data_IF_146988464933
#
_entry.id   IF_146988464933
#
_cell.length_a   1.000
_cell.length_b   1.000
_cell.length_c   1.000
_cell.angle_alpha   90.00
_cell.angle_beta   90.00
_cell.angle_gamma   90.00
#
_symmetry.space_group_name_H-M   'P 1'
#
loop_
_entity.id
_entity.type
_entity.pdbx_description
1 polymer ?
#
# COMPACT_ATOMS: atom_id res chain seq x y z
N UNK A 1 -13.39 6.52 -30.87
CA UNK A 1 -12.32 7.34 -31.19
C UNK A 1 -12.11 7.36 -32.34
N UNK A 2 -12.24 8.79 -32.89
CA UNK A 2 -12.25 9.16 -34.63
C UNK A 2 -11.33 8.66 -35.51
N UNK A 3 -11.52 7.93 -36.82
CA UNK A 3 -10.81 7.24 -37.48
C UNK A 3 -9.63 8.15 -38.04
N UNK A 4 -9.66 9.75 -37.73
CA UNK A 4 -8.89 10.63 -38.06
C UNK A 4 -7.46 10.18 -37.44
N UNK A 5 -7.75 9.91 -36.29
CA UNK A 5 -6.62 10.18 -34.91
C UNK A 5 -6.10 8.87 -35.45
N UNK A 6 -6.54 7.68 -35.52
CA UNK A 6 -5.51 6.42 -35.76
C UNK A 6 -5.08 6.22 -37.47
N UNK A 7 -5.76 7.39 -37.88
CA UNK A 7 -4.62 7.65 -39.34
C UNK A 7 -3.63 8.53 -39.33
N UNK A 8 -3.76 9.53 -38.37
CA UNK A 8 -2.50 10.05 -37.70
C UNK A 8 -1.43 9.60 -36.92
N UNK A 9 -2.01 8.62 -35.98
CA UNK A 9 -0.83 7.98 -35.59
C UNK A 9 -0.43 6.88 -35.89
N UNK A 10 -1.12 5.84 -36.80
CA UNK A 10 -0.09 5.02 -37.79
C UNK A 10 0.60 6.05 -38.68
N UNK A 11 0.65 7.09 -39.02
CA UNK A 11 1.74 7.93 -39.97
C UNK A 11 2.52 8.16 -38.92
N UNK A 12 2.42 8.45 -37.67
CA UNK A 12 3.48 8.92 -36.66
C UNK A 12 4.59 8.17 -36.54
N UNK A 13 3.94 6.69 -36.40
CA UNK A 13 5.13 5.50 -36.23
C UNK A 13 6.36 5.46 -36.80
N UNK A 14 6.55 6.06 -37.90
CA UNK A 14 7.56 6.33 -39.18
C UNK A 14 8.82 7.02 -38.05
N UNK A 15 8.80 7.70 -37.37
CA UNK A 15 9.68 8.63 -36.80
C UNK A 15 9.26 8.54 -35.57
N UNK A 16 9.90 7.89 -34.64
CA UNK A 16 9.84 7.78 -32.87
C UNK A 16 11.35 8.58 -32.53
N UNK A 17 11.33 9.44 -31.44
CA UNK A 17 12.42 9.94 -31.15
C UNK A 17 13.48 8.73 -30.37
N UNK A 18 13.29 7.80 -30.01
CA UNK A 18 13.22 6.47 -29.44
C UNK A 18 14.22 5.36 -29.97
N UNK A 19 13.70 5.90 -31.73
CA UNK A 19 14.02 4.82 -32.52
C UNK A 19 15.18 5.15 -33.26
N UNK A 20 15.59 6.36 -33.14
CA UNK A 20 16.38 7.17 -33.69
C UNK A 20 17.92 7.33 -32.70
N UNK A 21 17.80 6.73 -31.29
CA UNK A 21 18.70 7.12 -30.26
C UNK A 21 20.01 6.47 -30.82
N UNK A 22 21.31 7.15 -30.45
CA UNK A 22 22.53 7.14 -30.83
C UNK A 22 22.66 5.08 -29.95
N UNK A 23 22.01 4.82 -29.14
CA UNK A 23 22.13 3.61 -28.28
C UNK A 23 21.60 2.27 -28.86
N UNK A 24 20.12 3.26 -29.55
CA UNK A 24 19.26 2.13 -30.46
C UNK A 24 19.95 1.65 -32.00
N UNK A 25 20.65 2.60 -32.54
CA UNK A 25 21.21 2.31 -33.55
C UNK A 25 22.75 1.75 -33.19
N UNK A 26 23.22 1.87 -31.90
CA UNK A 26 24.57 0.80 -31.57
C UNK A 26 23.76 -0.75 -31.45
N UNK A 27 22.69 -1.13 -30.56
CA UNK A 27 22.45 -1.92 -30.41
C UNK A 27 22.27 -2.82 -31.87
N UNK A 28 21.65 -2.37 -32.70
CA UNK A 28 21.14 -3.24 -33.74
C UNK A 28 22.30 -3.17 -34.66
N UNK A 29 23.32 -2.85 -34.22
CA UNK A 29 25.42 -2.74 -34.52
C UNK A 29 25.66 -3.54 -34.13
N UNK A 30 26.15 -4.06 -32.89
CA UNK A 30 26.68 -4.60 -32.14
C UNK A 30 26.26 -6.23 -31.80
N UNK A 31 24.91 -6.49 -32.14
CA UNK A 31 24.70 -7.97 -32.05
C UNK A 31 24.91 -8.27 -30.83
N UNK A 32 25.22 -7.75 -29.65
CA UNK A 32 25.61 -8.57 -28.43
C UNK A 32 23.74 -8.86 -27.93
N UNK A 33 24.05 -10.13 -27.17
CA UNK A 33 22.39 -10.48 -26.92
C UNK A 33 23.00 -11.48 -25.51
N UNK A 34 21.76 -11.85 -24.70
CA UNK A 34 21.56 -12.46 -24.05
C UNK A 34 21.95 -14.22 -23.94
N UNK A 35 21.63 -14.91 -22.89
CA UNK A 35 21.57 -16.47 -23.28
C UNK A 35 20.39 -16.48 -23.42
N UNK A 36 19.26 -15.65 -23.89
CA UNK A 36 18.20 -16.18 -24.21
C UNK A 36 17.82 -15.20 -25.83
N UNK A 37 19.31 -15.01 -26.19
CA UNK A 37 19.10 -14.11 -28.20
C UNK A 37 18.01 -12.07 -27.57
N UNK A 38 18.05 -11.97 -26.27
CA UNK A 38 17.28 -10.75 -26.22
C UNK A 38 19.01 -9.66 -26.34
N UNK A 39 18.62 -8.36 -26.99
CA UNK A 39 19.54 -7.50 -26.90
C UNK A 39 19.81 -6.99 -25.55
N UNK A 40 21.46 -7.18 -25.42
CA UNK A 40 21.53 -6.26 -24.09
C UNK A 40 22.39 -5.06 -24.29
N UNK A 41 22.11 -4.21 -23.63
CA UNK A 41 22.61 -3.24 -23.31
C UNK A 41 23.58 -2.83 -22.17
N UNK A 42 24.36 -1.93 -22.09
CA UNK A 42 25.51 -1.72 -20.90
C UNK A 42 25.11 -0.40 -20.62
N UNK A 43 24.19 0.26 -21.43
CA UNK A 43 23.27 1.86 -20.80
C UNK A 43 21.74 1.37 -20.51
N UNK A 44 21.07 1.78 -20.02
CA UNK A 44 19.02 1.29 -20.12
C UNK A 44 18.54 2.08 -20.94
N UNK A 45 17.98 1.60 -21.70
CA UNK A 45 17.35 2.45 -23.21
C UNK A 45 16.14 3.69 -22.65
N UNK A 46 15.98 4.45 -23.30
CA UNK A 46 15.40 5.18 -23.11
C UNK A 46 13.69 4.59 -23.06
N UNK A 47 13.71 3.60 -23.39
CA UNK A 47 12.22 3.05 -23.14
C UNK A 47 12.80 1.69 -22.95
N UNK A 48 12.24 0.93 -21.81
CA UNK A 48 12.48 -0.48 -21.09
C UNK A 48 11.92 -1.87 -21.81
N UNK A 49 12.37 -2.34 -22.95
CA UNK A 49 11.63 -3.39 -23.74
C UNK A 49 12.48 -4.27 -23.73
N UNK A 50 12.08 -5.53 -23.98
CA UNK A 50 12.69 -6.94 -24.09
C UNK A 50 12.76 -7.31 -25.38
N UNK A 51 13.40 -7.33 -26.68
CA UNK A 51 13.42 -7.59 -27.63
C UNK A 51 14.61 -8.71 -28.36
N UNK A 52 14.50 -9.15 -29.38
CA UNK A 52 15.68 -9.36 -30.44
C UNK A 52 15.95 -8.49 -31.36
N UNK A 53 16.92 -8.32 -32.05
CA UNK A 53 17.70 -7.79 -33.09
C UNK A 53 16.63 -7.68 -33.85
N UNK A 54 15.88 -8.84 -34.67
CA UNK A 54 14.73 -8.54 -35.55
C UNK A 54 13.28 -7.71 -35.18
N UNK A 55 12.80 -7.73 -33.91
CA UNK A 55 11.36 -7.25 -33.61
C UNK A 55 11.96 -5.83 -32.63
N UNK A 56 12.87 -5.69 -32.52
CA UNK A 56 13.34 -4.26 -31.59
C UNK A 56 13.01 -3.05 -32.58
N UNK A 57 12.95 -2.60 -33.64
CA UNK A 57 12.08 -1.48 -34.22
C UNK A 57 11.02 -1.54 -33.71
N UNK A 58 9.85 -2.57 -34.16
CA UNK A 58 8.68 -2.96 -33.48
C UNK A 58 8.51 -2.13 -32.39
N UNK A 59 9.39 -3.33 -31.65
CA UNK A 59 9.09 -2.90 -29.88
C UNK A 59 9.32 -1.47 -29.54
N UNK A 60 10.37 -1.17 -29.79
CA UNK A 60 10.14 0.76 -29.92
C UNK A 60 9.25 1.55 -30.36
N UNK A 61 8.59 1.28 -31.30
CA UNK A 61 7.39 1.58 -32.36
C UNK A 61 6.38 1.55 -31.25
N UNK A 62 5.90 0.80 -30.84
CA UNK A 62 4.68 0.30 -29.96
C UNK A 62 5.17 0.52 -28.64
N UNK A 63 5.82 0.63 -28.26
CA UNK A 63 6.14 1.68 -26.54
C UNK A 63 6.60 2.78 -26.67
N UNK A 64 6.38 3.76 -27.81
CA UNK A 64 6.58 5.08 -28.00
C UNK A 64 4.67 5.11 -28.31
N UNK A 65 4.15 4.48 -29.06
CA UNK A 65 2.50 4.81 -29.26
C UNK A 65 2.11 4.46 -27.86
N UNK A 66 2.46 3.30 -27.16
CA UNK A 66 1.75 2.98 -25.85
C UNK A 66 1.84 4.29 -24.86
N UNK A 67 3.19 4.83 -24.68
CA UNK A 67 3.66 6.09 -24.19
C UNK A 67 2.78 7.22 -24.19
N UNK A 68 2.60 7.27 -26.14
CA UNK A 68 2.23 8.69 -26.27
C UNK A 68 0.69 8.67 -25.98
N UNK A 69 -0.27 7.10 -25.71
CA UNK A 69 -1.73 6.64 -25.65
C UNK A 69 -2.12 7.06 -23.85
N UNK A 70 -1.03 6.36 -23.33
CA UNK A 70 -1.01 6.18 -22.24
C UNK A 70 -1.14 7.84 -21.70
N UNK A 71 -0.71 8.61 -22.09
CA UNK A 71 -0.57 10.01 -21.77
C UNK A 71 -1.86 10.93 -22.56
N UNK A 72 -2.13 10.84 -23.43
CA UNK A 72 -3.44 10.94 -23.91
C UNK A 72 -5.19 10.59 -23.12
N UNK A 73 -5.03 9.23 -22.49
CA UNK A 73 -6.05 8.76 -21.54
C UNK A 73 -5.17 9.45 -19.94
N UNK A 74 -5.01 10.35 -19.55
CA UNK A 74 -4.84 11.00 -18.84
C UNK A 74 -3.25 10.01 -17.56
N UNK A 75 -2.51 9.44 -18.17
CA UNK A 75 -1.47 8.99 -17.42
C UNK A 75 -0.62 9.84 -17.28
N UNK A 76 0.54 9.75 -15.96
CA UNK A 76 1.33 10.64 -16.19
C UNK A 76 2.87 9.58 -16.26
N UNK A 77 3.89 9.26 -16.69
CA UNK A 77 5.21 8.90 -16.66
C UNK A 77 5.55 8.73 -14.94
N UNK A 78 5.18 7.65 -14.92
CA UNK A 78 6.42 7.65 -12.88
C UNK A 78 7.44 7.34 -13.10
N UNK A 79 8.48 7.77 -12.19
CA UNK A 79 10.14 7.55 -11.57
C UNK A 79 9.64 5.74 -12.29
N UNK A 80 11.11 5.95 -12.68
CA UNK A 80 11.63 4.40 -12.52
C UNK A 80 12.81 4.26 -11.66
N UNK A 81 12.07 3.39 -10.74
CA UNK A 81 12.83 3.29 -9.33
C UNK A 81 13.79 1.70 -10.02
N UNK A 82 15.45 2.48 -10.04
CA UNK A 82 16.32 1.41 -10.54
C UNK A 82 16.16 0.59 -9.35
N UNK A 83 16.03 -0.81 -9.30
CA UNK A 83 16.42 -1.70 -8.14
C UNK A 83 16.79 -2.59 -9.51
N UNK A 84 17.55 -3.84 -8.78
CA UNK A 84 17.95 -5.17 -9.69
C UNK A 84 17.04 -5.51 -9.86
N UNK A 85 16.95 -5.63 -11.18
CA UNK A 85 15.89 -6.76 -12.11
C UNK A 85 14.60 -6.18 -12.40
N UNK A 86 14.39 -4.50 -12.53
CA UNK A 86 13.11 -3.94 -13.00
C UNK A 86 13.25 -2.95 -14.18
N UNK A 87 14.57 -3.53 -14.47
CA UNK A 87 14.56 -2.31 -15.90
C UNK A 87 13.71 -2.88 -17.09
N UNK A 88 12.73 -3.21 -16.88
CA UNK A 88 12.10 -3.69 -18.16
C UNK A 88 10.68 -3.49 -18.11
N UNK A 89 10.36 -2.36 -17.36
CA UNK A 89 9.16 -1.94 -17.68
C UNK A 89 8.52 -0.56 -17.60
N UNK A 90 7.94 0.19 -18.76
CA UNK A 90 6.83 1.45 -18.52
C UNK A 90 5.99 1.69 -17.56
N UNK A 91 7.04 2.49 -16.14
CA UNK A 91 5.73 3.02 -15.30
C UNK A 91 4.78 3.97 -15.72
N UNK A 92 3.52 3.82 -15.49
CA UNK A 92 2.74 5.20 -15.03
C UNK A 92 1.76 5.04 -13.93
N UNK A 93 1.24 6.62 -14.00
CA UNK A 93 0.56 6.49 -13.04
C UNK A 93 -0.86 7.79 -12.74
N UNK A 94 -2.04 7.32 -12.64
CA UNK A 94 -3.06 7.80 -12.87
C UNK A 94 -3.73 8.04 -11.37
N UNK A 95 -4.41 8.95 -10.64
CA UNK A 95 -4.86 9.26 -9.48
C UNK A 95 -4.41 8.46 -8.67
N UNK A 96 -3.12 8.25 -8.22
CA UNK A 96 -2.38 7.47 -7.38
C UNK A 96 -2.43 5.84 -7.29
N UNK A 97 -3.21 5.24 -8.61
CA UNK A 97 -3.16 3.87 -9.22
C UNK A 97 -1.81 4.09 -10.08
N UNK A 98 -0.95 3.02 -9.86
CA UNK A 98 0.18 2.61 -10.87
C UNK A 98 0.12 1.80 -11.82
N UNK A 99 0.26 1.87 -12.55
CA UNK A 99 0.38 0.92 -13.52
C UNK A 99 1.88 0.51 -14.26
N UNK A 100 2.01 -0.33 -15.27
CA UNK A 100 3.05 -1.32 -15.49
C UNK A 100 2.80 -1.47 -16.74
N UNK A 101 3.50 -1.11 -17.74
CA UNK A 101 3.37 -1.85 -19.17
C UNK A 101 5.16 -2.19 -19.85
N UNK A 102 4.66 -3.86 -20.18
CA UNK A 102 5.94 -4.43 -20.04
C UNK A 102 5.92 -5.10 -21.70
N UNK A 103 7.10 -4.54 -22.44
CA UNK A 103 6.98 -5.08 -23.83
C UNK A 103 8.03 -5.95 -24.44
N UNK A 104 7.49 -7.66 -24.95
CA UNK A 104 8.48 -8.54 -24.60
C UNK A 104 8.19 -9.27 -26.17
N UNK A 105 9.53 -9.61 -26.47
CA UNK A 105 9.34 -10.96 -27.31
C UNK A 105 9.45 -12.07 -27.16
N UNK A 106 8.65 -12.82 -27.36
CA UNK A 106 8.21 -14.45 -26.83
C UNK A 106 9.78 -15.07 -27.82
N UNK A 107 10.60 -15.88 -26.99
CA UNK A 107 11.20 -17.37 -27.30
C UNK A 107 10.52 -18.60 -26.68
N UNK A 108 11.33 -19.22 -27.68
CA UNK A 108 10.75 -20.79 -27.69
C UNK A 108 12.07 -21.20 -27.44
N UNK A 109 11.77 -22.13 -25.74
CA UNK A 109 12.82 -22.92 -25.75
C UNK A 109 13.15 -24.28 -26.10
N UNK A 110 14.04 -24.73 -26.72
CA UNK A 110 14.62 -26.14 -27.48
C UNK A 110 15.51 -26.50 -26.53
N UNK A 111 15.82 -27.68 -26.47
CA UNK A 111 16.16 -29.04 -25.84
C UNK A 111 17.61 -28.80 -26.64
N UNK A 112 18.92 -28.50 -26.29
CA UNK A 112 20.23 -29.34 -26.45
C UNK A 112 20.41 -30.73 -26.60
N UNK A 113 20.27 -31.51 -27.35
CA UNK A 113 21.08 -32.50 -28.00
C UNK A 113 21.74 -32.79 -27.11
N UNK A 114 22.22 -33.82 -26.32
CA UNK A 114 23.20 -34.11 -25.22
C UNK A 114 24.62 -34.76 -26.17
N UNK A 115 24.54 -34.51 -27.70
CA UNK A 115 25.76 -34.67 -28.36
C UNK A 115 26.32 -33.33 -28.89
N UNK A 116 25.34 -32.05 -28.70
CA UNK A 116 25.77 -30.89 -29.23
C UNK A 116 26.47 -30.07 -27.40
N UNK A 117 26.02 -31.31 -26.62
CA UNK A 117 26.65 -29.90 -25.21
C UNK A 117 28.12 -30.65 -24.95
N UNK A 118 28.89 -29.66 -24.78
CA UNK A 118 30.58 -29.55 -24.80
C UNK A 118 30.64 -29.90 -23.29
N UNK A 119 30.51 -30.04 -22.30
CA UNK A 119 30.18 -31.06 -21.30
C UNK A 119 28.54 -31.27 -20.83
N UNK A 120 28.93 -32.47 -19.63
CA UNK A 120 27.66 -33.11 -18.60
C UNK A 120 27.37 -31.74 -18.10
N UNK A 121 27.73 -30.19 -18.01
CA UNK A 121 26.85 -29.43 -16.98
C UNK A 121 26.71 -28.16 -17.86
N UNK A 122 26.46 -28.76 -19.42
CA UNK A 122 26.44 -27.72 -20.37
C UNK A 122 24.87 -26.93 -20.12
N UNK A 123 24.39 -26.07 -20.56
CA UNK A 123 23.07 -25.47 -21.04
C UNK A 123 22.14 -26.37 -21.91
N UNK A 124 21.48 -27.45 -20.76
CA UNK A 124 20.43 -28.15 -21.40
C UNK A 124 19.40 -27.67 -22.30
N UNK A 125 19.40 -26.11 -22.47
CA UNK A 125 17.92 -25.35 -23.31
C UNK A 125 18.84 -24.62 -23.97
N UNK A 126 18.55 -24.43 -25.37
CA UNK A 126 19.21 -23.14 -26.41
C UNK A 126 17.69 -22.72 -26.58
N UNK A 127 17.61 -20.93 -26.42
CA UNK A 127 16.27 -20.26 -27.23
C UNK A 127 16.51 -19.43 -28.14
N UNK A 128 15.63 -20.03 -29.01
CA UNK A 128 15.51 -19.36 -30.08
C UNK A 128 14.27 -18.33 -30.75
N UNK A 129 14.47 -17.39 -31.47
CA UNK A 129 13.51 -16.06 -31.25
C UNK A 129 12.71 -16.64 -32.30
N UNK A 130 11.43 -15.97 -31.66
CA UNK A 130 10.10 -16.02 -32.60
C UNK A 130 9.61 -15.16 -33.22
N UNK A 131 9.85 -14.06 -32.99
CA UNK A 131 9.93 -12.95 -34.17
C UNK A 131 8.23 -12.31 -33.37
N UNK A 132 7.70 -12.92 -32.42
CA UNK A 132 6.43 -12.49 -31.89
C UNK A 132 6.80 -11.39 -30.80
N UNK A 133 6.00 -10.34 -30.77
CA UNK A 133 5.84 -9.52 -29.73
C UNK A 133 4.71 -9.92 -28.41
N UNK A 134 4.82 -9.83 -27.80
CA UNK A 134 3.67 -9.17 -26.99
C UNK A 134 4.09 -7.88 -25.95
N UNK A 135 2.36 -7.89 -25.49
CA UNK A 135 2.64 -6.53 -24.61
C UNK A 135 1.60 -6.60 -23.53
N UNK A 136 2.16 -6.52 -22.54
CA UNK A 136 1.21 -6.80 -20.84
C UNK A 136 0.68 -5.59 -19.68
N UNK A 137 0.44 -5.02 -19.54
CA UNK A 137 -0.28 -4.25 -18.96
C UNK A 137 -0.55 -4.79 -17.61
N UNK A 138 -0.49 -3.99 -16.75
CA UNK A 138 -0.37 -4.60 -14.88
C UNK A 138 -1.10 -2.79 -14.32
N UNK A 139 -2.03 -2.92 -13.35
CA UNK A 139 -2.53 -1.87 -12.94
C UNK A 139 -2.66 -2.67 -11.51
N UNK A 140 -1.76 -1.60 -10.77
CA UNK A 140 -1.88 -2.59 -9.05
C UNK A 140 -2.01 -4.08 -9.15
N UNK A 141 -2.13 -4.95 -7.65
CA UNK A 141 -1.29 -6.32 -8.04
C UNK A 141 -2.87 -6.89 -8.63
N UNK A 142 -1.99 -8.10 -8.89
CA UNK A 142 -2.92 -9.41 -9.61
C UNK A 142 -4.08 -9.14 -10.47
N UNK A 143 -3.52 -7.96 -11.52
CA UNK A 143 -4.71 -7.57 -12.69
C UNK A 143 -3.43 -7.61 -13.72
N UNK A 144 -3.05 -8.74 -14.35
CA UNK A 144 -2.25 -8.38 -16.11
C UNK A 144 -3.28 -9.00 -16.76
N UNK A 145 -3.00 -8.25 -17.94
CA UNK A 145 -3.44 -8.10 -19.19
C UNK A 145 -2.92 -8.31 -20.57
N UNK A 146 -2.39 -9.16 -21.05
CA UNK A 146 -1.37 -9.61 -21.95
C UNK A 146 -1.75 -9.79 -23.54
N UNK A 147 -0.95 -9.21 -24.83
CA UNK A 147 -1.84 -9.01 -26.10
C UNK A 147 -0.67 -9.62 -26.62
N UNK A 148 -0.81 -10.19 -27.63
CA UNK A 148 0.51 -10.48 -28.09
C UNK A 148 0.43 -11.12 -29.63
N UNK A 149 1.21 -11.08 -30.68
CA UNK A 149 1.37 -11.76 -32.12
C UNK A 149 0.25 -13.09 -32.22
N UNK A 150 -0.59 -13.36 -32.97
CA UNK A 150 -1.01 -14.76 -33.18
C UNK A 150 -0.96 -15.09 -34.58
N UNK A 151 -0.57 -15.77 -35.22
CA UNK A 151 -0.35 -16.51 -36.15
C UNK A 151 0.02 -14.98 -36.91
N UNK A 152 -0.37 -14.66 -38.57
CA UNK A 152 -0.14 -14.13 -39.20
C UNK A 152 -0.03 -12.03 -38.84
N UNK A 153 -1.43 -12.29 -37.52
CA UNK A 153 -1.71 -10.86 -37.18
C UNK A 153 -0.53 -10.59 -35.86
N UNK A 154 0.34 -9.43 -36.58
CA UNK A 154 1.13 -8.66 -35.88
C UNK A 154 0.57 -7.62 -34.61
N UNK A 155 0.90 -7.53 -33.46
CA UNK A 155 0.16 -7.29 -32.35
C UNK A 155 -0.28 -5.38 -33.25
N UNK A 156 0.56 -4.49 -33.63
CA UNK A 156 0.40 -3.14 -34.40
C UNK A 156 -1.11 -3.06 -35.17
N UNK A 157 -1.70 -4.40 -35.37
CA UNK A 157 -3.06 -4.51 -35.94
C UNK A 157 -4.00 -3.80 -34.86
N UNK A 158 -3.95 -4.27 -33.37
CA UNK A 158 -4.41 -4.27 -32.86
C UNK A 158 -4.41 -3.05 -31.39
N UNK A 159 -3.90 -2.24 -31.92
CA UNK A 159 -3.63 -1.07 -31.28
C UNK A 159 -5.09 -0.36 -30.30
N UNK A 160 -6.07 -0.82 -31.14
CA UNK A 160 -7.49 -0.33 -30.07
C UNK A 160 -7.42 -1.12 -28.50
N UNK A 161 -7.30 -2.72 -29.48
CA UNK A 161 -7.58 -3.64 -27.92
C UNK A 161 -6.46 -2.92 -26.82
N UNK A 162 -5.31 -2.46 -27.62
CA UNK A 162 -4.10 -2.27 -26.29
C UNK A 162 -5.00 -0.94 -25.65
N UNK A 163 -5.39 0.14 -26.15
CA UNK A 163 -5.53 1.30 -25.65
C UNK A 163 -6.96 0.58 -24.38
N UNK A 164 -8.01 0.01 -24.77
CA UNK A 164 -8.75 -1.13 -24.22
C UNK A 164 -8.57 -1.97 -23.19
N UNK A 165 -7.37 -2.30 -23.16
CA UNK A 165 -7.18 -3.43 -22.46
C UNK A 165 -6.06 -2.24 -20.88
N UNK A 166 -5.60 -1.04 -21.63
CA UNK A 166 -4.99 -0.40 -20.15
C UNK A 166 -5.93 0.20 -19.81
N UNK A 167 -7.29 0.66 -20.11
CA UNK A 167 -8.38 1.66 -19.54
C UNK A 167 -9.41 0.39 -18.80
N UNK A 168 -9.69 -0.84 -18.88
CA UNK A 168 -10.27 -1.71 -18.47
C UNK A 168 -8.91 -1.99 -17.10
N UNK A 169 -8.35 -2.19 -17.14
CA UNK A 169 -7.04 -2.57 -16.38
C UNK A 169 -7.19 -1.47 -14.96
N UNK A 170 -6.99 -0.42 -15.70
CA UNK A 170 -7.31 0.76 -14.59
C UNK A 170 -8.58 0.99 -13.56
N UNK A 171 -9.59 0.76 -14.58
CA UNK A 171 -11.07 0.51 -14.35
C UNK A 171 -11.45 -0.56 -12.84
N UNK A 172 -10.65 -1.43 -13.05
CA UNK A 172 -10.55 -2.38 -11.83
C UNK A 172 -9.42 -2.42 -11.07
N UNK A 173 -8.45 -1.63 -11.28
CA UNK A 173 -7.85 -1.31 -10.24
C UNK A 173 -8.72 0.13 -9.38
N UNK A 174 -9.41 0.72 -9.67
CA UNK A 174 -10.14 1.74 -8.92
C UNK A 174 -11.25 0.94 -8.02
N UNK A 175 -11.91 0.20 -8.91
CA UNK A 175 -13.11 -0.79 -8.03
C UNK A 175 -12.55 -1.31 -7.55
N UNK A 176 -11.63 -2.32 -7.04
CA UNK A 176 -10.69 -2.71 -6.28
C UNK A 176 -10.39 -1.67 -5.01
N UNK A 177 -9.72 -0.39 -5.24
CA UNK A 177 -9.20 0.58 -4.38
C UNK A 177 -10.55 0.81 -3.72
N UNK A 178 -11.31 0.64 -4.08
CA UNK A 178 -12.95 1.26 -3.54
C UNK A 178 -13.18 0.05 -2.68
N UNK A 179 -13.65 -0.97 -3.41
CA UNK A 179 -13.96 -2.21 -2.21
C UNK A 179 -13.27 -2.32 -1.10
N UNK A 180 -11.85 -2.34 -1.69
CA UNK A 180 -10.76 -1.96 -0.05
C UNK A 180 -10.81 -0.68 0.82
N UNK A 181 -11.38 0.00 0.45
CA UNK A 181 -11.95 1.52 1.52
C UNK A 181 -12.62 0.99 2.17
N UNK A 182 -13.82 0.27 1.44
CA UNK A 182 -15.12 -0.55 2.08
C UNK A 182 -14.81 -1.36 3.24
N UNK A 183 -14.68 -2.32 2.75
CA UNK A 183 -13.90 -3.38 3.75
C UNK A 183 -13.20 -3.37 4.67
N UNK A 184 -11.74 -1.94 4.45
CA UNK A 184 -11.30 -1.37 5.61
C UNK A 184 -12.30 -0.59 6.60
N UNK A 185 -13.07 -0.03 6.45
CA UNK A 185 -14.29 0.41 7.25
C UNK A 185 -15.40 -0.25 7.71
N UNK A 186 -15.81 -1.56 7.07
CA UNK A 186 -16.52 -2.41 7.49
C UNK A 186 -15.86 -3.20 8.95
N UNK A 187 -14.16 -3.36 8.79
CA UNK A 187 -13.63 -4.14 9.66
C UNK A 187 -13.14 -3.04 10.63
N UNK A 188 -13.50 -1.41 10.73
CA UNK A 188 -13.11 -0.85 11.94
C UNK A 188 -14.41 -0.96 12.99
N UNK A 189 -15.59 -0.51 11.61
CA UNK A 189 -16.91 -0.70 12.37
C UNK A 189 -17.34 -2.12 12.79
N UNK A 190 -16.47 -3.32 12.65
CA UNK A 190 -16.62 -4.34 13.48
C UNK A 190 -16.18 -4.37 14.20
N UNK A 191 -14.54 -3.70 14.21
CA UNK A 191 -13.68 -3.66 15.84
C UNK A 191 -14.11 -3.08 16.51
N UNK A 192 -14.75 -2.09 16.38
CA UNK A 192 -15.45 -0.95 17.44
C UNK A 192 -16.81 -1.80 17.95
N UNK A 193 -17.67 -2.40 17.37
CA UNK A 193 -18.58 -3.48 17.77
C UNK A 193 -18.21 -4.60 18.82
N UNK A 194 -16.89 -5.09 18.13
CA UNK A 194 -17.02 -6.01 19.44
C UNK A 194 -15.93 -5.91 20.03
N UNK A 195 -14.94 -4.82 20.62
CA UNK A 195 -14.66 -3.87 21.62
C UNK A 195 -15.43 -2.96 22.78
N UNK A 196 -16.50 -2.47 22.07
CA UNK A 196 -17.62 -1.53 22.58
C UNK A 196 -17.70 -2.28 24.23
N UNK A 197 -18.01 -3.35 24.10
CA UNK A 197 -18.31 -4.37 25.55
C UNK A 197 -17.34 -3.91 26.54
N UNK A 198 -16.06 -4.44 25.88
CA UNK A 198 -14.52 -4.58 26.69
C UNK A 198 -13.80 -2.75 27.11
N UNK A 199 -14.59 -2.13 26.25
CA UNK A 199 -13.97 -0.66 27.11
C UNK A 199 -14.78 -0.11 27.98
N UNK A 200 -16.22 -0.87 27.88
CA UNK A 200 -17.40 -0.33 28.93
C UNK A 200 -16.98 -1.22 29.99
N UNK A 201 -16.60 -2.73 30.13
CA UNK A 201 -16.01 -3.13 31.47
C UNK A 201 -14.64 -2.86 32.16
N UNK A 202 -13.81 -2.09 31.06
CA UNK A 202 -12.63 -1.24 31.52
C UNK A 202 -13.00 -0.17 32.28
N UNK A 203 -13.74 0.54 31.91
CA UNK A 203 -13.94 2.13 32.39
C UNK A 203 -14.83 1.34 33.55
N UNK A 204 -16.03 0.42 33.64
CA UNK A 204 -16.62 0.07 34.57
C UNK A 204 -15.16 -0.30 35.85
N UNK A 205 -14.28 -1.45 35.23
CA UNK A 205 -13.62 -1.62 36.46
C UNK A 205 -12.32 -0.53 36.94
N UNK A 206 -11.91 0.61 36.36
CA UNK A 206 -11.25 1.60 36.77
C UNK A 206 -12.00 2.42 37.48
N UNK A 207 -13.29 2.61 37.24
CA UNK A 207 -14.24 3.30 37.98
C UNK A 207 -14.31 2.63 39.54
N UNK A 208 -14.52 1.18 39.76
CA UNK A 208 -14.40 0.56 41.18
C UNK A 208 -12.80 0.19 41.68
N UNK A 209 -12.22 0.58 41.08
CA UNK A 209 -10.71 0.61 41.30
C UNK A 209 -10.62 2.20 42.08
N UNK A 210 -11.07 3.18 41.38
CA UNK A 210 -10.91 4.42 41.74
C UNK A 210 -11.88 4.60 43.24
N UNK A 211 -12.79 3.80 43.39
CA UNK A 211 -13.55 3.72 44.56
C UNK A 211 -13.33 3.23 45.49
N UNK A 212 -12.34 1.74 45.09
CA UNK A 212 -11.64 1.19 46.42
C UNK A 212 -10.48 2.26 46.82
N UNK A 213 -9.97 2.60 46.09
CA UNK A 213 -8.52 3.80 46.61
C UNK A 213 -9.41 4.85 47.44
N UNK A 214 -10.18 5.35 47.07
CA UNK A 214 -10.72 6.56 47.82
C UNK A 214 -11.13 5.91 49.23
N UNK A 215 -12.27 4.58 49.61
CA UNK A 215 -12.78 4.22 50.39
C UNK A 215 -11.29 3.51 51.44
N UNK A 216 -10.09 2.98 50.69
CA UNK A 216 -9.02 3.19 51.71
C UNK A 216 -8.09 4.38 52.42
N UNK A 217 -8.00 5.48 51.42
CA UNK A 217 -7.64 7.05 51.67
C UNK A 217 -8.57 7.18 52.70
N UNK A 218 -9.67 7.23 52.74
CA UNK A 218 -10.80 7.83 53.97
C UNK A 218 -10.40 6.70 55.30
N UNK A 219 -10.42 5.67 55.19
CA UNK A 219 -10.55 4.45 56.05
C UNK A 219 -8.94 4.72 56.71
N UNK A 220 -7.89 4.95 56.37
CA UNK A 220 -7.05 5.83 57.12
C UNK A 220 -6.87 6.94 57.38
N UNK A 221 -7.32 8.12 57.02
CA UNK A 221 -7.86 9.33 57.54
C UNK A 221 -8.55 9.10 58.85
N UNK A 222 -9.44 8.38 58.62
CA UNK A 222 -10.28 8.07 59.87
C UNK A 222 -9.44 7.27 61.36
N UNK A 223 -9.02 6.31 60.95
CA UNK A 223 -7.48 5.70 61.83
C UNK A 223 -6.81 6.39 62.34
N UNK A 224 -6.03 7.35 61.96
CA UNK A 224 -5.23 8.54 61.75
C UNK A 224 -5.76 9.44 63.29
N UNK A 225 -7.05 9.71 62.42
CA UNK A 225 -7.91 10.49 63.67
C UNK A 225 -8.09 9.65 64.76
N UNK A 226 -8.76 8.76 65.20
CA UNK A 226 -9.13 7.88 66.42
C UNK A 226 -7.80 7.91 66.83
N UNK A 227 -6.30 7.44 66.56
CA UNK A 227 -5.05 7.65 66.99
C UNK A 227 -4.80 8.74 67.65
N UNK A 228 -5.18 10.04 67.11
CA UNK A 228 -4.98 10.98 67.72
C UNK A 228 -5.31 11.24 68.41
N UNK A 229 -6.91 11.15 68.63
CA UNK A 229 -7.41 10.85 69.73
C UNK A 229 -7.44 10.61 70.84
N UNK A 230 -6.94 9.26 70.39
CA UNK A 230 -6.64 8.60 71.74
C UNK A 230 -5.27 8.78 72.55
N UNK A 231 -4.35 9.35 71.85
CA UNK A 231 -3.30 10.35 72.39
C UNK A 231 -3.47 11.27 73.32
N UNK A 232 -4.90 11.88 73.31
CA UNK A 232 -5.03 13.43 73.39
C UNK A 232 -4.89 13.45 74.69
N UNK A 233 -4.30 12.74 75.72
CA UNK A 233 -4.53 13.24 77.24
C UNK A 233 -2.48 13.84 77.52
N UNK A 234 -1.96 13.60 76.60
CA UNK A 234 -0.67 13.87 76.65
C UNK A 234 -0.28 15.48 76.69
N UNK A 235 0.82 15.86 77.31
CA UNK A 235 1.13 17.47 77.72
C UNK A 235 1.62 18.08 76.60
N UNK A 236 1.55 17.54 75.14
CA UNK A 236 1.42 18.61 74.12
C UNK A 236 0.23 18.60 72.93
N UNK A 237 -0.97 19.07 73.82
CA UNK A 237 -2.06 19.01 72.93
C UNK A 237 -1.76 20.47 72.33
N UNK A 238 -1.39 21.37 72.10
CA UNK A 238 -1.28 22.60 71.32
C UNK A 238 -0.43 21.66 69.91
N UNK A 239 0.47 20.82 70.18
CA UNK A 239 0.96 20.52 68.66
C UNK A 239 0.20 19.41 67.84
N UNK A 240 -0.82 18.46 68.99
CA UNK A 240 -1.88 17.76 68.43
C UNK A 240 -2.86 18.65 68.33
N UNK A 241 -3.30 19.41 68.40
CA UNK A 241 -4.12 20.47 67.82
C UNK A 241 -3.36 21.22 66.05
N UNK A 242 -2.09 21.38 66.43
CA UNK A 242 -1.63 21.93 65.16
C UNK A 242 -1.63 20.66 63.96
N UNK A 243 -0.82 19.15 64.73
CA UNK A 243 -1.27 17.96 63.87
C UNK A 243 -2.36 17.41 63.40
N UNK A 244 -3.02 17.54 63.67
CA UNK A 244 -4.74 17.57 62.91
C UNK A 244 -5.13 18.68 62.61
N UNK A 245 -4.80 19.96 62.79
CA UNK A 245 -4.71 20.76 61.45
C UNK A 245 -4.09 20.61 59.79
N UNK A 246 -2.97 20.01 59.99
CA UNK A 246 -1.95 19.58 58.89
C UNK A 246 -1.54 18.17 58.57
N UNK A 247 -2.20 17.16 59.23
CA UNK A 247 -1.83 15.55 58.83
C UNK A 247 -2.88 14.99 58.13
N UNK A 248 -4.18 15.48 57.85
CA UNK A 248 -5.29 15.39 57.07
C UNK A 248 -5.78 15.86 55.80
N UNK A 249 -5.50 15.65 54.76
CA UNK A 249 -6.39 16.01 53.51
C UNK A 249 -7.64 15.45 53.95
N UNK A 250 -8.30 17.28 54.35
CA UNK A 250 -9.53 16.80 54.81
C UNK A 250 -10.76 16.00 53.76
N UNK A 251 -12.05 15.50 54.20
CA UNK A 251 -12.21 14.49 54.03
C UNK A 251 -12.88 14.78 52.29
N UNK A 252 -13.63 15.96 52.52
CA UNK A 252 -14.22 16.93 51.66
C UNK A 252 -13.18 16.61 49.78
N UNK A 253 -12.13 17.15 50.55
CA UNK A 253 -11.08 17.15 49.53
C UNK A 253 -10.81 15.80 48.41
N UNK A 254 -11.05 14.74 49.26
CA UNK A 254 -10.98 13.45 49.12
C UNK A 254 -11.77 12.91 47.66
N UNK A 255 -13.65 13.41 48.31
CA UNK A 255 -14.46 13.05 48.27
C UNK A 255 -14.96 13.96 46.92
N UNK A 256 -14.11 15.09 46.80
CA UNK A 256 -14.46 16.10 45.35
C UNK A 256 -13.59 15.56 44.04
N UNK A 257 -12.12 15.23 44.83
CA UNK A 257 -11.05 14.39 43.52
C UNK A 257 -11.78 13.39 42.67
N UNK A 258 -12.59 12.29 43.87
CA UNK A 258 -13.26 11.41 43.25
C UNK A 258 -14.33 11.87 42.20
N UNK A 259 -15.46 12.30 42.76
CA UNK A 259 -16.37 12.90 42.20
C UNK A 259 -16.32 13.25 40.55
N UNK A 260 -15.59 14.42 40.67
CA UNK A 260 -15.14 14.75 39.35
C UNK A 260 -14.58 13.52 38.52
N UNK A 261 -13.47 12.74 38.85
CA UNK A 261 -12.78 11.72 38.56
C UNK A 261 -13.99 10.60 38.04
N UNK A 262 -14.73 10.12 38.60
CA UNK A 262 -16.07 9.66 38.80
C UNK A 262 -17.16 9.84 37.71
N UNK A 263 -17.83 11.03 37.28
CA UNK A 263 -18.48 12.02 36.83
C UNK A 263 -18.42 11.78 35.53
N UNK A 264 -16.46 12.16 35.26
CA UNK A 264 -15.87 12.09 33.68
C UNK A 264 -15.76 10.42 33.32
N UNK A 265 -15.39 9.57 34.17
CA UNK A 265 -15.61 8.12 33.83
C UNK A 265 -17.10 7.58 33.22
N UNK A 266 -17.99 7.93 34.25
CA UNK A 266 -19.63 7.81 33.67
C UNK A 266 -20.18 8.38 32.58
N UNK A 267 -19.89 9.69 31.95
CA UNK A 267 -19.76 10.25 30.95
C UNK A 267 -19.59 9.35 30.12
N UNK A 268 -18.00 8.77 29.84
CA UNK A 268 -17.80 8.38 28.96
C UNK A 268 -18.29 6.87 28.80
N UNK A 269 -19.00 6.19 29.47
CA UNK A 269 -19.26 4.90 29.98
C UNK A 269 -20.51 5.04 28.89
N UNK A 270 -21.76 6.15 29.32
CA UNK A 270 -22.97 6.67 28.51
C UNK A 270 -22.82 7.01 26.86
N UNK A 271 -21.49 8.06 26.99
CA UNK A 271 -21.13 7.76 25.31
C UNK A 271 -20.68 7.24 24.60
N UNK A 272 -20.08 6.17 25.08
CA UNK A 272 -20.09 4.91 24.60
C UNK A 272 -20.90 3.82 24.50
N UNK A 273 -21.86 4.00 25.39
CA UNK A 273 -22.94 2.77 25.11
C UNK A 273 -24.15 3.55 24.47
N UNK A 274 -24.27 5.10 23.98
CA UNK A 274 -24.72 5.40 23.34
C UNK A 274 -24.36 5.50 21.66
N UNK A 275 -23.26 5.56 21.31
CA UNK A 275 -22.44 5.58 19.72
C UNK A 275 -22.81 4.09 19.06
N UNK A 276 -23.09 5.36 17.74
CA UNK A 276 -22.87 4.42 16.72
C UNK A 276 -21.69 3.83 16.07
N UNK A 277 -21.60 2.63 15.83
CA UNK A 277 -20.00 2.49 16.13
C UNK A 277 -20.06 3.01 14.41
N UNK A 278 -20.38 3.40 13.69
CA UNK A 278 -20.23 3.81 12.26
C UNK A 278 -20.04 5.33 12.27
N UNK A 279 -20.28 6.06 13.49
CA UNK A 279 -19.96 7.09 13.43
C UNK A 279 -18.30 7.49 13.91
N UNK A 280 -17.37 7.90 12.59
CA UNK A 280 -16.00 8.33 12.61
C UNK A 280 -15.87 9.57 12.82
N UNK A 281 -16.97 10.68 13.83
CA UNK A 281 -17.04 11.30 14.55
C UNK A 281 -16.63 11.57 15.83
N UNK A 282 -16.71 9.83 16.60
CA UNK A 282 -17.09 9.79 17.94
C UNK A 282 -15.59 9.60 18.21
N UNK A 283 -14.84 9.95 19.53
CA UNK A 283 -13.84 10.10 19.72
C UNK A 283 -13.92 8.14 20.55
N UNK A 284 -13.27 7.30 19.60
CA UNK A 284 -12.64 5.86 19.59
C UNK A 284 -11.88 5.90 20.44
N UNK A 285 -11.67 5.13 21.89
CA UNK A 285 -11.04 4.34 22.29
C UNK A 285 -9.53 3.55 21.57
N UNK A 286 -8.56 3.96 21.65
CA UNK A 286 -7.81 3.68 20.46
C UNK A 286 -6.92 2.45 21.19
N UNK A 287 -6.87 1.10 20.36
CA UNK A 287 -6.68 0.15 20.68
C UNK A 287 -4.79 0.21 21.18
N UNK A 288 -4.83 -0.41 22.23
CA UNK A 288 -4.07 -0.53 22.82
C UNK A 288 -3.23 -1.62 22.03
N UNK A 289 -2.20 -1.09 21.75
CA UNK A 289 -1.32 -2.27 20.76
C UNK A 289 -0.39 -3.24 21.95
N UNK A 290 -0.71 -4.53 21.68
CA UNK A 290 -0.02 -6.10 22.34
C UNK A 290 0.72 -5.86 21.51
#
# INVERSE_FOLDING_TARGET
>A
MPEVVLKHVAKGLRASVTAESGETKRLLKSGFVDRYGFLRSGKPLPVPVVATKATLQRALLLADWVIKMSVLQGFVLAEQRNGYGRDFEIKLEKKGIKASIQIKERVTRRDVPVAERRYDYGDKYRYEQTGELGISFECGWGNKKTIKDKGNLKIESRLLDMATALNICFQRAVEREKQRAIEARERQIQYRNDHRGKWVEELESKRLENFNQMRQELERNRLDREFIDSVGFAEHHEWLEWVKGKLVVPDLDIVERYSASDRDICISIERLKGADASDDGFDWPKPYYS
#
